data_IF_581000889562
#
_entry.id   IF_581000889562
#
_cell.length_a   1.000
_cell.length_b   1.000
_cell.length_c   1.000
_cell.angle_alpha   90.00
_cell.angle_beta   90.00
_cell.angle_gamma   90.00
#
_symmetry.space_group_name_H-M   'P 1'
#
loop_
_entity.id
_entity.type
_entity.pdbx_description
1 polymer ?
#
# COMPACT_ATOMS: atom_id res chain seq x y z
N UNK A 1 6.24 4.88 6.19
CA UNK A 1 4.89 4.76 6.78
C UNK A 1 4.29 6.04 6.07
N UNK A 2 3.49 5.29 5.07
CA UNK A 2 2.48 6.57 4.83
C UNK A 2 1.14 7.29 5.41
N UNK A 3 0.84 8.01 5.11
CA UNK A 3 -0.37 8.78 5.58
C UNK A 3 -1.95 7.48 5.85
N UNK A 4 -2.38 7.06 4.61
CA UNK A 4 -3.31 6.23 4.36
C UNK A 4 -2.98 4.68 4.97
N UNK A 5 -1.50 4.29 5.13
CA UNK A 5 -1.18 3.44 5.82
C UNK A 5 -1.27 3.46 7.25
N UNK A 6 -0.81 4.25 7.72
CA UNK A 6 -1.06 4.68 9.30
C UNK A 6 -2.70 4.81 9.42
N UNK A 7 -3.56 5.35 9.17
CA UNK A 7 -5.17 5.45 9.09
C UNK A 7 -5.57 4.05 9.51
N UNK A 8 -5.03 3.16 8.31
CA UNK A 8 -5.58 1.86 7.87
C UNK A 8 -5.02 1.16 9.83
N UNK A 9 -3.69 1.40 9.71
CA UNK A 9 -3.12 0.65 11.08
C UNK A 9 -3.80 0.84 12.34
N UNK A 10 -4.27 2.25 12.55
CA UNK A 10 -5.20 3.03 13.48
C UNK A 10 -6.56 1.97 13.33
N UNK A 11 -7.12 2.03 12.60
CA UNK A 11 -8.24 1.74 12.20
C UNK A 11 -8.67 0.29 12.82
N UNK A 12 -7.54 -0.56 12.26
CA UNK A 12 -7.48 -2.05 12.13
C UNK A 12 -6.99 -2.62 13.26
N UNK A 13 -6.38 -1.89 14.24
CA UNK A 13 -5.98 -2.18 16.01
C UNK A 13 -7.42 -2.03 16.84
N UNK A 14 -8.29 -0.72 16.72
CA UNK A 14 -9.38 -0.64 16.92
C UNK A 14 -10.37 -1.99 17.14
N UNK A 15 -10.37 -1.92 15.47
CA UNK A 15 -11.41 -3.48 15.06
C UNK A 15 -11.01 -4.70 15.82
N UNK A 16 -9.52 -4.31 16.45
CA UNK A 16 -8.93 -6.25 16.08
C UNK A 16 -9.20 -6.32 18.01
N UNK A 17 -8.89 -5.02 18.94
CA UNK A 17 -9.41 -4.88 20.47
C UNK A 17 -10.68 -5.02 20.49
N UNK A 18 -11.80 -4.97 19.61
CA UNK A 18 -13.47 -4.90 19.44
C UNK A 18 -13.90 -3.64 20.04
N UNK A 19 -13.30 -2.31 19.67
CA UNK A 19 -13.45 -1.00 20.75
C UNK A 19 -14.80 -0.77 19.38
N UNK A 20 -14.25 -1.18 17.73
CA UNK A 20 -15.55 -0.76 17.04
C UNK A 20 -15.69 -2.44 15.72
N UNK A 21 -16.71 -2.38 15.43
CA UNK A 21 -17.33 -3.40 14.30
C UNK A 21 -15.95 -3.66 13.27
N UNK A 22 -16.01 -4.56 12.39
CA UNK A 22 -15.65 -5.10 11.05
C UNK A 22 -16.37 -4.09 10.29
N UNK A 23 -17.91 -3.84 10.75
CA UNK A 23 -18.59 -3.10 9.69
C UNK A 23 -18.43 -1.46 9.71
N UNK A 24 -18.09 -0.80 11.19
CA UNK A 24 -17.43 0.14 10.90
C UNK A 24 -16.10 0.44 10.57
N UNK A 25 -15.42 -0.57 11.01
CA UNK A 25 -13.85 -0.35 10.33
C UNK A 25 -14.01 -0.53 8.55
N UNK A 26 -15.08 -1.00 7.84
CA UNK A 26 -15.22 -0.72 6.50
C UNK A 26 -15.72 0.02 6.07
N UNK A 27 -16.82 0.84 6.58
CA UNK A 27 -17.16 2.07 6.03
C UNK A 27 -16.07 3.02 6.33
N UNK A 28 -15.19 2.80 7.64
CA UNK A 28 -14.14 4.02 7.94
C UNK A 28 -13.12 3.82 6.66
N UNK A 29 -12.98 2.75 6.20
CA UNK A 29 -11.67 2.15 5.20
C UNK A 29 -12.08 2.35 3.62
N UNK A 30 -13.42 2.71 3.26
CA UNK A 30 -13.64 2.38 2.15
C UNK A 30 -13.50 0.84 1.74
N UNK A 31 -13.85 -0.17 2.46
CA UNK A 31 -13.22 -1.51 2.06
C UNK A 31 -14.68 -2.32 2.33
N UNK A 32 -15.08 -3.38 1.42
CA UNK A 32 -15.63 -4.36 1.96
C UNK A 32 -15.57 -4.90 3.11
N UNK A 33 -16.70 -5.35 3.89
CA UNK A 33 -16.72 -6.69 5.32
C UNK A 33 -15.73 -7.78 5.26
N UNK A 34 -15.58 -7.83 4.07
CA UNK A 34 -14.76 -9.44 3.47
C UNK A 34 -13.48 -8.98 3.57
N UNK A 35 -12.93 -7.69 3.25
CA UNK A 35 -11.56 -7.32 2.85
C UNK A 35 -11.10 -7.14 4.41
N UNK A 36 -11.79 -6.23 5.16
CA UNK A 36 -11.93 -6.37 6.68
C UNK A 36 -11.30 -7.76 7.35
N UNK A 37 -11.90 -8.33 7.30
CA UNK A 37 -11.94 -10.07 7.48
C UNK A 37 -10.77 -10.64 7.45
N UNK A 38 -10.54 -10.60 6.24
CA UNK A 38 -8.83 -11.11 5.25
C UNK A 38 -8.04 -10.60 6.08
N UNK A 39 -8.06 -9.07 6.37
CA UNK A 39 -6.82 -8.46 7.16
C UNK A 39 -6.90 -8.81 8.63
N UNK A 40 -7.90 -9.23 9.03
CA UNK A 40 -7.99 -9.42 10.24
C UNK A 40 -7.27 -11.43 10.47
N UNK A 41 -7.46 -12.05 10.08
CA UNK A 41 -6.55 -13.28 9.95
C UNK A 41 -5.20 -12.98 9.32
N UNK A 42 -5.12 -12.47 8.86
CA UNK A 42 -3.68 -12.32 8.14
C UNK A 42 -2.94 -11.10 9.56
N UNK A 43 -3.28 -10.57 10.05
CA UNK A 43 -2.97 -10.00 11.59
C UNK A 43 -3.15 -10.88 12.38
N UNK A 44 -4.01 -11.80 12.65
CA UNK A 44 -3.45 -12.96 13.64
C UNK A 44 -2.60 -13.71 13.45
N UNK A 45 -2.26 -14.03 11.72
CA UNK A 45 -0.97 -14.69 11.75
C UNK A 45 0.17 -14.33 11.84
N UNK A 46 0.59 -12.98 11.60
CA UNK A 46 1.62 -12.60 11.44
C UNK A 46 2.08 -10.91 11.94
N UNK A 47 0.82 -10.64 12.73
CA UNK A 47 0.85 -9.26 13.85
C UNK A 47 0.66 -8.37 12.87
N UNK A 48 0.41 -7.18 13.59
CA UNK A 48 -0.28 -5.76 13.06
C UNK A 48 0.44 -4.87 11.85
N UNK A 49 1.90 -5.23 12.01
CA UNK A 49 2.98 -4.77 10.72
C UNK A 49 2.80 -5.07 9.69
N UNK A 50 2.26 -6.33 9.59
CA UNK A 50 1.77 -7.06 7.88
C UNK A 50 0.58 -6.14 7.15
N UNK A 51 0.38 -5.24 8.01
CA UNK A 51 -0.65 -3.84 6.89
C UNK A 51 0.34 -3.27 6.05
N UNK A 52 2.00 -2.72 6.75
CA UNK A 52 3.01 -2.10 6.05
C UNK A 52 2.65 -2.96 4.80
N UNK A 53 3.35 -1.89 3.52
CA UNK A 53 3.65 -2.93 2.24
C UNK A 53 5.01 -3.64 1.93
N UNK A 54 4.78 -4.91 1.87
CA UNK A 54 6.29 -5.50 2.14
C UNK A 54 7.12 -6.08 0.94
N UNK A 55 6.40 -4.93 -0.41
CA UNK A 55 7.37 -4.61 -1.04
C UNK A 55 8.11 -3.41 -0.99
N UNK A 56 7.93 -2.28 0.04
CA UNK A 56 8.63 -0.94 -0.02
C UNK A 56 9.79 -1.28 -0.12
N UNK A 57 10.83 -0.50 -0.91
CA UNK A 57 12.19 -0.63 -0.77
C UNK A 57 12.45 -1.51 -1.32
N UNK A 58 12.15 -2.47 -1.89
CA UNK A 58 12.15 -3.78 -2.86
C UNK A 58 12.23 -3.51 -4.49
N UNK A 59 13.49 -3.66 -4.76
CA UNK A 59 13.74 -3.17 -6.70
C UNK A 59 12.99 -4.20 -7.17
N UNK A 60 12.05 -4.85 -8.32
CA UNK A 60 11.30 -5.92 -8.46
C UNK A 60 12.55 -6.57 -9.90
N UNK A 61 12.50 -7.94 -9.53
CA UNK A 61 13.71 -8.30 -10.17
C UNK A 61 13.77 -7.90 -11.36
N UNK A 62 12.63 -7.57 -12.22
CA UNK A 62 12.52 -6.80 -13.79
C UNK A 62 12.35 -5.53 -14.15
N UNK A 63 12.89 -4.84 -12.69
CA UNK A 63 13.37 -3.39 -12.73
C UNK A 63 14.90 -3.21 -13.84
N UNK A 64 14.26 -2.01 -14.59
CA UNK A 64 15.02 -1.46 -15.67
C UNK A 64 16.45 -1.01 -14.61
N UNK A 65 17.45 -1.00 -15.58
CA UNK A 65 18.76 -0.26 -14.68
C UNK A 65 18.14 1.33 -14.59
N UNK A 66 19.17 2.06 -13.94
CA UNK A 66 19.01 3.40 -13.68
C UNK A 66 19.36 4.50 -15.10
N UNK A 67 20.70 3.36 -15.19
CA UNK A 67 20.45 4.38 -16.76
C UNK A 67 19.61 4.28 -17.67
N UNK A 68 18.91 3.17 -17.88
CA UNK A 68 17.99 3.02 -19.19
C UNK A 68 17.37 4.12 -18.35
N UNK A 69 16.38 3.92 -16.99
CA UNK A 69 15.68 5.19 -16.95
C UNK A 69 15.84 6.65 -16.70
N UNK A 70 17.12 6.55 -16.58
CA UNK A 70 18.03 8.31 -17.16
C UNK A 70 18.20 8.21 -18.50
N UNK A 71 18.30 7.60 -19.13
CA UNK A 71 17.80 7.98 -20.74
C UNK A 71 16.95 8.16 -21.11
N UNK A 72 15.89 7.02 -20.85
CA UNK A 72 14.33 7.66 -21.30
C UNK A 72 13.60 9.16 -20.73
N UNK A 73 14.44 9.40 -19.60
CA UNK A 73 14.03 10.94 -18.86
C UNK A 73 14.40 11.79 -19.35
N UNK A 74 15.50 11.89 -19.65
CA UNK A 74 16.42 12.73 -20.42
C UNK A 74 15.70 13.05 -22.35
N UNK A 75 15.76 11.89 -22.81
CA UNK A 75 15.32 11.77 -24.67
C UNK A 75 13.42 12.29 -24.12
N UNK A 76 12.86 11.92 -23.18
CA UNK A 76 11.38 12.24 -23.17
C UNK A 76 11.45 13.76 -22.47
N UNK A 77 12.56 14.32 -21.82
CA UNK A 77 12.30 16.20 -21.87
C UNK A 77 13.21 17.10 -22.78
N UNK A 78 13.54 16.07 -23.56
CA UNK A 78 14.42 17.05 -24.56
C UNK A 78 13.88 16.96 -25.78
N UNK A 79 14.34 15.68 -26.60
CA UNK A 79 14.45 15.15 -27.70
C UNK A 79 12.83 14.69 -28.46
N UNK A 80 11.57 14.28 -27.25
CA UNK A 80 10.64 13.79 -27.48
C UNK A 80 9.52 14.90 -26.82
N UNK A 81 9.95 16.06 -27.00
CA UNK A 81 9.19 17.23 -25.91
C UNK A 81 8.05 17.50 -26.63
N UNK A 82 6.80 17.21 -26.46
CA UNK A 82 5.71 17.42 -27.45
C UNK A 82 5.59 16.82 -28.76
N UNK A 83 6.10 15.38 -28.27
CA UNK A 83 5.69 14.25 -29.68
C UNK A 83 4.34 13.93 -29.06
N UNK A 84 3.22 13.87 -29.93
CA UNK A 84 1.92 13.28 -29.27
C UNK A 84 1.90 12.23 -30.18
#
# INVERSE_FOLDING_TARGET
MSIKEAGKLSVMDRVMKGEITAAEGAKRLSMSKRHIFRLKAKIKATDISSLTHGNRQRKPGNALSEEICALVRERGTNEYRGGS
#
